data_IF_203775966252
#
_entry.id   IF_203775966252
#
_cell.length_a   1.000
_cell.length_b   1.000
_cell.length_c   1.000
_cell.angle_alpha   90.00
_cell.angle_beta   90.00
_cell.angle_gamma   90.00
#
_symmetry.space_group_name_H-M   'P 1'
#
loop_
_entity.id
_entity.type
_entity.pdbx_description
1 polymer ?
#
# COMPACT_ATOMS: atom_id res chain seq x y z
N UNK A 1 3.67 6.71 -3.11
CA UNK A 1 3.54 5.94 -1.69
C UNK A 1 2.81 4.62 -1.19
N UNK A 2 3.19 3.32 -1.46
CA UNK A 2 2.07 2.55 -0.90
C UNK A 2 2.33 2.16 0.61
N UNK A 3 0.95 2.03 1.52
CA UNK A 3 1.13 2.14 2.75
C UNK A 3 1.81 0.24 2.99
N UNK A 4 2.36 0.22 3.91
CA UNK A 4 3.31 -0.96 4.21
C UNK A 4 1.95 -2.00 5.09
N UNK A 5 2.03 -3.10 4.40
CA UNK A 5 1.45 -4.21 5.18
C UNK A 5 2.03 -5.48 5.52
N UNK A 6 1.81 -6.71 6.15
CA UNK A 6 2.66 -8.17 6.71
C UNK A 6 1.08 -8.74 6.35
N UNK A 7 1.17 -10.11 5.82
CA UNK A 7 0.42 -10.76 5.43
C UNK A 7 1.23 -12.08 6.13
N UNK A 8 0.32 -13.25 6.66
CA UNK A 8 0.72 -14.40 7.38
C UNK A 8 0.05 -15.37 7.05
N UNK A 9 0.73 -16.78 7.42
CA UNK A 9 -0.10 -18.29 7.92
C UNK A 9 -0.14 -18.34 9.10
N UNK A 10 -0.54 -19.08 9.96
CA UNK A 10 -0.25 -19.53 11.46
C UNK A 10 0.73 -20.87 11.18
N UNK A 11 1.92 -20.94 11.99
CA UNK A 11 2.51 -21.93 11.75
C UNK A 11 3.62 -21.72 10.52
N UNK A 12 3.92 -20.56 10.22
CA UNK A 12 4.69 -20.29 8.76
C UNK A 12 5.64 -18.72 9.08
N UNK A 13 7.01 -18.62 9.05
CA UNK A 13 7.74 -17.64 9.18
C UNK A 13 7.18 -16.55 7.88
N UNK A 14 7.05 -15.42 8.23
CA UNK A 14 6.72 -14.17 7.08
C UNK A 14 7.67 -14.35 5.89
N UNK A 15 6.98 -15.39 4.77
CA UNK A 15 7.36 -14.69 3.58
C UNK A 15 8.15 -13.05 3.16
N UNK A 16 9.55 -13.19 2.56
CA UNK A 16 9.80 -12.10 1.96
C UNK A 16 8.40 -11.92 0.93
N UNK A 17 7.85 -10.37 1.55
CA UNK A 17 7.15 -10.01 0.32
C UNK A 17 7.65 -8.45 0.11
N UNK A 18 7.80 -8.41 -1.26
CA UNK A 18 8.12 -6.78 -1.51
C UNK A 18 7.03 -5.78 -1.36
N UNK A 19 7.09 -5.02 -1.06
CA UNK A 19 5.55 -3.51 -0.87
C UNK A 19 4.80 -4.16 -2.40
N UNK A 20 3.32 -3.94 -2.22
CA UNK A 20 2.82 -4.48 -3.47
C UNK A 20 3.20 -3.41 -4.18
N UNK A 21 3.89 -3.65 -5.73
CA UNK A 21 4.04 -3.12 -6.94
C UNK A 21 2.43 -2.17 -7.13
N UNK A 22 2.46 -1.02 -6.60
CA UNK A 22 1.52 -0.11 -7.15
C UNK A 22 2.18 0.60 -8.63
N UNK A 23 1.49 0.02 -9.46
CA UNK A 23 1.50 0.92 -10.99
C UNK A 23 1.17 1.89 -10.76
N UNK A 24 1.98 2.94 -10.57
CA UNK A 24 2.51 4.65 -10.77
C UNK A 24 2.04 4.69 -11.98
N UNK A 25 1.35 5.78 -12.38
CA UNK A 25 0.63 5.71 -14.10
C UNK A 25 1.97 6.51 -14.54
N UNK A 26 2.70 5.51 -15.63
CA UNK A 26 3.37 6.30 -16.70
C UNK A 26 2.23 6.43 -17.41
N UNK A 27 1.12 6.13 -17.51
CA UNK A 27 -0.07 6.84 -18.61
C UNK A 27 -0.71 7.92 -18.91
N UNK A 28 -0.82 8.86 -18.03
CA UNK A 28 -1.43 9.91 -17.85
C UNK A 28 -0.82 10.56 -19.04
N UNK A 29 0.07 10.76 -19.54
CA UNK A 29 0.64 11.19 -20.46
C UNK A 29 0.54 11.19 -22.13
N UNK A 30 0.45 10.07 -22.23
CA UNK A 30 0.10 9.59 -23.74
C UNK A 30 -1.44 10.21 -24.45
N UNK A 31 -2.65 10.13 -22.93
CA UNK A 31 -4.40 10.37 -23.80
C UNK A 31 -4.52 12.31 -23.99
N UNK A 32 -3.38 12.83 -23.25
CA UNK A 32 -3.03 14.71 -23.41
C UNK A 32 -2.14 14.96 -24.45
N UNK A 33 -1.59 13.54 -24.87
CA UNK A 33 -0.62 14.37 -26.40
C UNK A 33 -1.16 13.92 -27.38
N UNK A 34 -1.87 12.83 -27.55
CA UNK A 34 -2.80 12.29 -28.36
C UNK A 34 -4.02 13.88 -28.95
N UNK A 35 -4.63 13.92 -28.20
CA UNK A 35 -5.72 15.20 -28.37
C UNK A 35 -4.91 16.85 -28.67
N UNK A 36 -3.42 16.68 -29.21
CA UNK A 36 -2.82 18.16 -29.69
C UNK A 36 -3.23 17.67 -31.45
N UNK A 37 -3.61 16.83 -31.93
CA UNK A 37 -3.35 16.30 -33.05
C UNK A 37 -4.79 16.55 -34.15
N UNK A 38 -5.59 16.52 -33.65
CA UNK A 38 -7.20 16.98 -34.25
C UNK A 38 -7.97 17.96 -33.25
N UNK A 39 -8.70 18.72 -33.84
CA UNK A 39 -9.25 19.90 -33.22
C UNK A 39 -10.76 19.45 -33.14
N UNK A 40 -10.78 18.58 -31.86
CA UNK A 40 -12.16 18.56 -31.72
C UNK A 40 -13.17 19.09 -30.41
N UNK A 41 -14.29 19.66 -30.86
CA UNK A 41 -15.01 20.73 -30.01
C UNK A 41 -14.99 19.81 -28.63
N UNK A 42 -14.95 21.01 -27.64
CA UNK A 42 -14.77 20.55 -26.04
C UNK A 42 -15.85 19.71 -25.19
N UNK A 43 -17.55 19.77 -25.87
CA UNK A 43 -17.67 18.58 -25.21
C UNK A 43 -17.62 17.54 -25.69
N UNK A 44 -17.39 16.94 -27.22
CA UNK A 44 -16.73 15.69 -27.61
C UNK A 44 -15.86 15.17 -26.41
N UNK A 45 -14.24 16.25 -26.30
CA UNK A 45 -13.28 16.16 -25.49
C UNK A 45 -13.64 16.22 -23.85
N UNK A 46 -14.57 16.24 -23.16
CA UNK A 46 -15.20 16.14 -21.99
C UNK A 46 -15.86 15.29 -22.13
N UNK A 47 -16.84 14.61 -22.78
CA UNK A 47 -17.51 13.12 -22.94
C UNK A 47 -16.25 11.75 -22.83
N UNK A 48 -15.12 12.05 -23.92
CA UNK A 48 -14.37 11.38 -23.96
C UNK A 48 -13.28 11.23 -22.46
N UNK A 49 -13.00 12.12 -21.92
CA UNK A 49 -12.35 12.17 -20.75
C UNK A 49 -13.83 11.32 -19.96
N UNK A 50 -14.75 11.88 -19.54
CA UNK A 50 -15.30 11.18 -18.47
C UNK A 50 -15.69 9.53 -18.78
N UNK A 51 -15.62 8.97 -20.11
CA UNK A 51 -15.29 7.77 -20.33
C UNK A 51 -14.15 7.09 -20.04
N UNK A 52 -13.31 7.86 -20.36
CA UNK A 52 -12.22 6.78 -19.96
C UNK A 52 -11.68 7.21 -18.58
N UNK A 53 -12.15 8.19 -17.86
CA UNK A 53 -11.96 8.13 -16.01
C UNK A 53 -12.78 6.97 -15.71
N UNK A 54 -14.14 6.34 -16.39
CA UNK A 54 -15.13 5.56 -15.76
C UNK A 54 -14.34 4.67 -15.54
N UNK A 55 -13.92 4.11 -17.17
CA UNK A 55 -13.25 2.43 -17.39
C UNK A 55 -12.38 2.54 -16.47
N UNK A 56 -11.10 3.70 -16.34
CA UNK A 56 -9.82 3.13 -15.67
C UNK A 56 -10.03 3.08 -14.14
N UNK A 57 -11.78 4.21 -13.47
CA UNK A 57 -11.96 3.44 -11.98
C UNK A 57 -12.52 2.54 -11.79
N UNK A 58 -13.09 1.36 -13.04
CA UNK A 58 -13.76 0.35 -13.04
C UNK A 58 -12.47 -0.93 -13.32
N UNK A 59 -11.18 -0.20 -14.16
CA UNK A 59 -10.23 -1.72 -14.10
C UNK A 59 -9.14 -1.38 -12.93
N UNK A 60 -8.87 0.08 -12.01
CA UNK A 60 -8.49 -0.22 -10.86
C UNK A 60 -9.20 -1.12 -9.98
N UNK A 61 -10.77 -0.35 -9.86
CA UNK A 61 -11.12 -1.27 -8.74
C UNK A 61 -11.17 -3.06 -8.93
N UNK A 62 -11.35 -3.60 -10.57
CA UNK A 62 -11.04 -4.54 -10.86
C UNK A 62 -9.58 -5.45 -10.26
N UNK A 63 -8.85 -4.53 -10.08
CA UNK A 63 -7.15 -5.32 -9.77
C UNK A 63 -7.07 -4.66 -8.11
N UNK A 64 -7.62 -4.08 -7.65
CA UNK A 64 -7.70 -3.76 -5.93
C UNK A 64 -8.49 -5.29 -5.79
N UNK A 65 -9.80 -5.70 -6.23
CA UNK A 65 -10.52 -6.83 -5.71
C UNK A 65 -9.43 -7.94 -6.23
N UNK A 66 -8.85 -8.18 -7.75
CA UNK A 66 -7.57 -9.26 -7.62
C UNK A 66 -7.31 -9.42 -6.34
N UNK A 67 -5.96 -8.09 -5.75
CA UNK A 67 -4.90 -8.13 -4.54
C UNK A 67 -5.61 -8.61 -3.37
N UNK A 68 -6.60 -8.04 -3.45
CA UNK A 68 -7.40 -8.61 -1.79
C UNK A 68 -7.63 -9.87 -1.69
N UNK A 69 -8.20 -9.72 -2.69
CA UNK A 69 -8.53 -11.17 -2.66
C UNK A 69 -7.57 -12.85 -2.68
N UNK A 70 -6.24 -12.37 -3.20
CA UNK A 70 -5.05 -13.10 -2.93
C UNK A 70 -3.95 -12.78 -1.92
N UNK A 71 -4.31 -11.71 -1.39
CA UNK A 71 -4.10 -11.34 0.03
C UNK A 71 -4.49 -12.12 1.24
N UNK A 72 -6.09 -12.32 0.70
CA UNK A 72 -6.91 -12.95 2.33
C UNK A 72 -6.75 -14.38 1.75
N UNK A 73 -6.42 -14.83 0.48
CA UNK A 73 -6.31 -16.64 0.46
C UNK A 73 -4.81 -17.07 0.68
N UNK A 74 -4.06 -16.13 1.12
CA UNK A 74 -2.87 -17.13 1.47
C UNK A 74 -2.48 -16.63 3.19
N UNK A 75 -3.25 -15.70 3.47
CA UNK A 75 -3.30 -14.94 5.01
C UNK A 75 -4.51 -15.56 6.24
N UNK A 76 -4.23 -15.97 7.41
CA UNK A 76 -4.94 -16.28 8.58
C UNK A 76 -5.14 -14.59 9.12
N UNK A 77 -3.69 -13.84 9.11
CA UNK A 77 -3.69 -12.46 9.56
C UNK A 77 -2.70 -11.27 8.94
N UNK A 78 -3.56 -10.62 8.70
CA UNK A 78 -3.00 -9.32 8.17
C UNK A 78 -3.52 -8.05 9.25
N UNK A 79 -1.86 -7.53 9.23
CA UNK A 79 -1.78 -6.50 9.60
C UNK A 79 -1.16 -5.37 8.38
N UNK A 80 -1.83 -4.06 8.67
CA UNK A 80 -1.74 -3.19 8.24
C UNK A 80 -1.41 -1.69 8.73
N UNK A 81 -1.00 -0.71 8.32
CA UNK A 81 -0.57 0.10 8.90
C UNK A 81 -1.83 1.93 8.86
N UNK A 82 -2.55 1.23 10.26
CA UNK A 82 -3.72 2.43 10.32
C UNK A 82 -2.99 4.55 9.57
N UNK A 83 -2.62 4.11 8.42
CA UNK A 83 -2.37 5.55 7.64
C UNK A 83 -3.73 6.56 7.76
N UNK A 84 -3.83 7.75 8.40
CA UNK A 84 -4.85 8.48 8.38
C UNK A 84 -4.59 8.73 6.70
N UNK A 85 -5.09 8.74 5.76
CA UNK A 85 -5.41 9.10 3.97
C UNK A 85 -6.13 10.55 4.20
N UNK A 86 -6.96 10.96 4.88
CA UNK A 86 -7.51 11.99 4.86
C UNK A 86 -6.30 13.49 5.24
N UNK A 87 -5.43 13.07 6.12
CA UNK A 87 -4.23 14.11 6.55
C UNK A 87 -3.39 13.91 5.74
N UNK A 88 -3.09 12.80 4.65
CA UNK A 88 -2.22 12.56 3.88
C UNK A 88 -2.47 13.48 2.66
N UNK A 89 -3.92 13.29 2.35
CA UNK A 89 -4.69 14.13 1.08
C UNK A 89 -4.32 15.90 1.50
N UNK A 90 -4.28 16.04 2.11
CA UNK A 90 -4.42 17.55 2.78
C UNK A 90 -2.66 18.05 2.09
N UNK A 91 -1.49 17.15 1.85
CA UNK A 91 -0.30 17.49 1.27
C UNK A 91 -0.21 17.88 -0.14
N UNK A 92 0.02 18.74 -0.24
CA UNK A 92 0.07 19.88 -1.87
C UNK A 92 0.56 18.55 -2.47
N UNK A 93 1.64 18.44 -2.50
CA UNK A 93 2.58 17.41 -3.46
C UNK A 93 2.26 15.95 -3.52
N UNK A 94 1.59 15.75 -2.49
CA UNK A 94 1.44 13.89 -2.37
C UNK A 94 -0.08 13.70 -2.21
N UNK A 95 -0.76 14.43 -2.53
CA UNK A 95 -2.64 14.41 -2.59
C UNK A 95 -2.59 13.32 -3.78
N UNK A 96 -2.31 14.30 -4.55
CA UNK A 96 -2.38 13.39 -5.99
C UNK A 96 -1.97 11.89 -6.03
N UNK A 97 -1.05 11.65 -5.71
CA UNK A 97 0.22 10.27 -5.78
C UNK A 97 -0.71 9.20 -4.40
N UNK A 98 -1.11 9.91 -3.59
CA UNK A 98 -2.10 8.76 -2.57
C UNK A 98 -3.72 8.93 -3.25
N UNK A 99 -4.33 9.56 -3.75
CA UNK A 99 -5.26 9.59 -4.40
C UNK A 99 -5.82 8.59 -5.01
N UNK A 100 -4.65 8.76 -5.93
CA UNK A 100 -4.97 8.04 -7.47
C UNK A 100 -4.49 6.59 -6.98
N UNK A 101 -3.44 6.24 -5.41
CA UNK A 101 -3.05 5.16 -4.91
C UNK A 101 -4.19 4.46 -4.42
N UNK A 102 -5.84 4.73 -4.69
CA UNK A 102 -7.01 3.92 -4.01
C UNK A 102 -6.88 3.15 -2.55
N UNK A 103 -5.75 3.82 -1.61
CA UNK A 103 -5.76 3.14 -0.16
C UNK A 103 -6.69 2.52 0.40
N UNK A 104 -7.84 3.29 0.78
CA UNK A 104 -8.69 3.21 1.83
C UNK A 104 -9.69 2.35 1.62
N UNK A 105 -9.91 2.34 -0.06
CA UNK A 105 -10.77 0.98 -0.97
C UNK A 105 -10.28 -0.20 -0.58
N UNK A 106 -8.90 -0.40 -1.03
CA UNK A 106 -7.90 -1.06 -0.74
C UNK A 106 -8.39 -1.98 0.51
N UNK A 107 -8.06 -0.73 1.70
CA UNK A 107 -8.60 -1.56 3.06
C UNK A 107 -9.47 -1.95 3.73
N UNK A 108 -10.52 -1.06 3.21
CA UNK A 108 -11.96 -1.26 2.79
C UNK A 108 -12.41 -3.02 2.56
N UNK A 109 -11.98 -2.86 0.87
CA UNK A 109 -11.93 -4.84 0.50
C UNK A 109 -11.05 -5.61 1.39
N UNK A 110 -9.99 -5.41 2.31
CA UNK A 110 -9.45 -6.63 2.64
C UNK A 110 -10.26 -6.74 3.89
N UNK A 111 -10.52 -5.86 4.71
CA UNK A 111 -11.62 -5.97 5.76
C UNK A 111 -12.66 -7.20 5.31
N UNK A 112 -13.60 -6.87 4.28
CA UNK A 112 -14.99 -7.45 4.67
C UNK A 112 -14.77 -8.99 3.83
N UNK A 113 -13.21 -9.19 3.15
CA UNK A 113 -12.89 -10.24 2.48
C UNK A 113 -11.94 -11.16 3.64
N UNK A 114 -11.60 -10.41 4.66
CA UNK A 114 -10.60 -11.23 5.62
C UNK A 114 -11.93 -11.92 6.29
N UNK A 115 -12.97 -10.75 6.96
CA UNK A 115 -14.10 -11.79 7.26
C UNK A 115 -14.93 -12.67 6.95
N UNK A 116 -15.26 -12.49 5.77
CA UNK A 116 -15.45 -13.73 5.23
C UNK A 116 -14.85 -14.87 5.03
N UNK A 117 -13.53 -14.73 5.50
CA UNK A 117 -12.40 -15.83 5.04
C UNK A 117 -12.60 -16.98 6.10
N UNK A 118 -12.52 -16.03 7.19
CA UNK A 118 -12.35 -15.90 8.66
C UNK A 118 -10.93 -15.16 9.34
N UNK A 119 -9.79 -15.06 8.25
CA UNK A 119 -8.76 -14.05 8.46
C UNK A 119 -8.90 -12.78 9.32
N UNK A 120 -7.97 -12.47 10.20
CA UNK A 120 -7.76 -11.43 10.53
C UNK A 120 -7.27 -10.04 10.16
N UNK A 121 -8.03 -9.01 10.17
CA UNK A 121 -6.92 -7.68 9.53
C UNK A 121 -6.94 -6.66 10.94
N UNK A 122 -5.86 -6.48 11.38
CA UNK A 122 -5.26 -5.65 12.54
C UNK A 122 -4.96 -4.42 11.60
N UNK A 123 -5.12 -3.35 12.26
CA UNK A 123 -4.62 -1.91 12.37
C UNK A 123 -3.19 -1.59 13.65
N UNK A 124 -2.50 -1.21 13.26
CA UNK A 124 -1.93 -0.54 14.04
C UNK A 124 -0.84 1.21 14.08
N UNK A 125 -0.43 1.44 14.80
CA UNK A 125 0.27 2.65 14.88
C UNK A 125 1.32 2.75 13.55
N UNK A 126 0.97 3.76 12.78
CA UNK A 126 2.02 3.50 11.42
C UNK A 126 3.99 4.43 12.52
N UNK A 127 3.18 5.26 13.37
CA UNK A 127 4.76 6.11 14.01
C UNK A 127 5.68 5.05 13.93
N UNK A 128 7.04 5.36 13.25
CA UNK A 128 8.38 5.19 13.50
C UNK A 128 8.37 3.57 12.84
N UNK A 129 7.36 3.14 12.47
CA UNK A 129 7.49 1.64 11.72
C UNK A 129 8.98 1.43 10.83
N UNK A 130 9.08 2.36 10.07
CA UNK A 130 9.99 2.62 9.34
C UNK A 130 11.41 2.92 9.77
N UNK A 131 11.47 3.89 10.76
CA UNK A 131 12.62 3.89 10.95
C UNK A 131 12.92 3.02 12.55
N UNK A 132 12.40 2.39 13.00
CA UNK A 132 12.68 1.54 13.99
C UNK A 132 13.39 0.31 13.49
N UNK A 133 14.55 -0.58 13.80
CA UNK A 133 14.65 -1.30 13.75
C UNK A 133 14.58 -2.50 14.17
N UNK A 134 14.15 -3.43 13.00
CA UNK A 134 13.39 -4.90 13.39
C UNK A 134 14.28 -5.57 14.23
N UNK A 135 15.49 -5.42 13.71
CA UNK A 135 16.37 -6.29 14.80
C UNK A 135 16.88 -6.16 16.26
N UNK A 136 16.94 -4.66 16.59
CA UNK A 136 17.04 -4.01 17.69
C UNK A 136 16.19 -3.25 18.27
N UNK A 137 15.29 -2.92 17.46
CA UNK A 137 14.83 -1.87 18.15
C UNK A 137 14.90 -0.36 18.27
N UNK A 138 16.38 -0.30 17.84
CA UNK A 138 16.56 1.36 17.75
C UNK A 138 15.88 2.17 16.73
N UNK A 139 16.07 3.61 16.90
CA UNK A 139 16.17 3.80 16.06
C UNK A 139 16.87 4.88 15.43
N UNK A 140 16.08 4.75 13.54
CA UNK A 140 17.37 4.82 12.66
C UNK A 140 16.58 6.13 12.15
N UNK A 141 16.58 7.86 12.49
CA UNK A 141 16.24 8.48 11.98
C UNK A 141 16.48 8.44 10.29
N UNK A 142 16.05 8.79 9.46
CA UNK A 142 16.08 8.82 7.68
C UNK A 142 14.58 9.26 6.97
N UNK A 143 15.06 9.88 5.45
CA UNK A 143 14.22 10.26 5.11
C UNK A 143 13.47 9.21 4.44
N UNK A 144 12.10 10.17 3.58
CA UNK A 144 11.27 8.79 2.69
C UNK A 144 12.15 8.65 1.48
N UNK A 145 13.10 8.97 1.13
CA UNK A 145 14.16 8.69 -0.19
C UNK A 145 15.23 7.78 0.07
N UNK A 146 15.44 7.67 1.42
CA UNK A 146 16.37 6.33 1.71
C UNK A 146 15.35 4.96 1.84
N UNK A 147 15.99 4.21 0.96
CA UNK A 147 15.24 2.99 0.69
C UNK A 147 15.63 1.91 1.23
N UNK A 148 16.94 1.99 1.86
CA UNK A 148 17.96 0.99 2.39
C UNK A 148 17.37 1.42 4.31
N UNK A 149 17.33 0.16 4.51
CA UNK A 149 17.70 0.24 6.26
C UNK A 149 18.73 -0.37 6.04
N UNK A 150 19.70 0.42 7.22
CA UNK A 150 20.98 0.89 7.76
C UNK A 150 21.19 0.59 8.93
N UNK A 151 21.09 -0.57 9.87
CA UNK A 151 21.30 -0.11 11.62
C UNK A 151 22.79 -0.11 11.82
N UNK A 152 22.91 1.35 12.44
CA UNK A 152 24.67 1.26 12.83
C UNK A 152 24.27 0.29 14.21
N UNK A 153 23.86 0.19 15.06
CA UNK A 153 23.89 -0.51 15.85
C UNK A 153 23.84 -1.99 15.84
N UNK A 154 23.04 -2.66 15.43
CA UNK A 154 22.75 -4.05 15.51
C UNK A 154 23.07 -4.47 13.62
N UNK A 155 23.84 -3.73 12.75
CA UNK A 155 24.68 -4.02 11.76
C UNK A 155 23.10 -4.62 10.72
N UNK A 156 22.48 -5.10 10.89
CA UNK A 156 21.33 -4.71 9.82
C UNK A 156 21.05 -3.72 8.83
N UNK A 157 21.19 -4.67 7.73
CA UNK A 157 21.19 -4.14 6.46
C UNK A 157 20.14 -4.94 5.32
N UNK A 158 18.74 -4.08 5.47
CA UNK A 158 17.56 -4.69 4.12
C UNK A 158 16.57 -3.43 3.89
N UNK A 159 16.03 -4.23 2.82
CA UNK A 159 14.93 -2.69 2.35
C UNK A 159 14.54 -2.20 3.28
N UNK A 160 13.93 -1.20 3.58
CA UNK A 160 12.92 -0.57 4.15
C UNK A 160 11.79 -1.00 4.44
N UNK A 161 10.91 -0.92 3.52
CA UNK A 161 9.46 -1.41 3.60
C UNK A 161 9.48 -2.84 3.92
N UNK A 162 10.61 -3.13 4.00
CA UNK A 162 10.84 -4.79 4.50
C UNK A 162 10.64 -4.78 6.27
N UNK A 163 11.58 -3.90 6.27
CA UNK A 163 11.73 -3.47 7.69
C UNK A 163 10.56 -2.90 8.59
N UNK A 164 10.25 -2.26 8.04
CA UNK A 164 8.44 -1.94 8.88
C UNK A 164 7.60 -2.63 8.20
N UNK A 165 7.85 -3.40 7.56
CA UNK A 165 6.85 -4.75 7.69
C UNK A 165 6.80 -5.80 8.74
N UNK A 166 7.94 -6.13 8.69
CA UNK A 166 8.56 -6.89 10.17
C UNK A 166 8.20 -6.18 11.48
N UNK A 167 7.97 -4.56 11.58
CA UNK A 167 7.67 -4.01 12.59
C UNK A 167 6.49 -4.14 12.92
N UNK A 168 5.50 -3.81 11.95
CA UNK A 168 3.94 -3.60 11.78
C UNK A 168 3.71 -4.81 12.26
N UNK A 169 4.29 -6.07 11.57
CA UNK A 169 3.73 -7.52 12.12
C UNK A 169 4.02 -7.80 13.40
N UNK A 170 4.83 -7.21 13.89
CA UNK A 170 5.36 -7.37 15.35
C UNK A 170 4.41 -6.59 16.26
N UNK A 171 3.80 -5.63 16.04
CA UNK A 171 3.11 -4.52 16.93
C UNK A 171 1.85 -5.39 16.46
N UNK A 172 1.42 -6.55 15.62
CA UNK A 172 -0.26 -6.63 15.65
C UNK A 172 0.07 -7.82 15.56
N UNK A 173 1.05 -8.45 15.75
CA UNK A 173 0.59 -9.97 16.29
C UNK A 173 0.45 -10.56 17.74
N UNK A 174 -0.66 -11.14 17.59
CA UNK A 174 -1.85 -11.53 19.10
C UNK A 174 -0.35 -12.49 20.18
N UNK A 175 -0.23 -12.18 21.15
CA UNK A 175 0.10 -13.60 21.88
C UNK A 175 -0.39 -15.02 21.82
N UNK A 176 0.65 -15.66 21.62
CA UNK A 176 -0.02 -17.73 21.08
C UNK A 176 -0.20 -17.73 19.65
N UNK A 177 0.22 -16.43 18.47
CA UNK A 177 0.05 -17.30 17.36
C UNK A 177 0.40 -17.99 16.41
N UNK A 178 1.88 -18.21 17.52
CA UNK A 178 3.06 -18.58 16.28
C UNK A 178 3.40 -20.49 17.26
N UNK A 179 2.13 -20.55 18.69
CA UNK A 179 2.59 -21.42 19.31
C UNK A 179 1.48 -22.37 18.90
#
# INVERSE_FOLDING_TARGET
MGGAYAAFRRGHAPPYEPPLNWRGNHVLRQCLQSSARRHWPPICASRRRARWRHEWVATDRDWLHQQSAALVNRADLIVVEDLNVKNMIRHPTLARSIADASWSKFLDMLRYKAERAGAHLIRVDPRNTSQRCSGCSELVPKSLAVRTHACPNCGLVIDRDWNASLNILRAGMPAGWIT
#
